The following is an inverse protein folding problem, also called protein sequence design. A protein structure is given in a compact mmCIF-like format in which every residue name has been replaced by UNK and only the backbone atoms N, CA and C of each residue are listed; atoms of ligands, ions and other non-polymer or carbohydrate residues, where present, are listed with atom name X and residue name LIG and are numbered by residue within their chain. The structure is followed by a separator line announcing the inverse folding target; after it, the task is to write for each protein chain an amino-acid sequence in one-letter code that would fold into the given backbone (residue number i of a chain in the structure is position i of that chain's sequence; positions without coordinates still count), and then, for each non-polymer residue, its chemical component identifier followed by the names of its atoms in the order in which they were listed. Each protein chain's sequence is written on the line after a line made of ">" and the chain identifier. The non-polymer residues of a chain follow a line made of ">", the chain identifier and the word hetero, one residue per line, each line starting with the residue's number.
data_IF_781720907175
#
_entry.id   IF_781720907175
#
_cell.length_a   1.000
_cell.length_b   1.000
_cell.length_c   1.000
_cell.angle_alpha   90.00
_cell.angle_beta   90.00
_cell.angle_gamma   90.00
#
_symmetry.space_group_name_H-M   'P 1'
#
loop_
_entity.id
_entity.type
_entity.pdbx_description
1 polymer ?
#
# COMPACT_ATOMS: atom_id res chain seq x y z
N UNK A 1 1.92 3.64 -1.27
CA UNK A 1 1.63 4.12 -2.37
C UNK A 1 0.30 3.28 -3.01
N UNK A 2 -0.38 3.95 -3.68
CA UNK A 2 -1.77 3.26 -4.03
C UNK A 2 -2.00 2.72 -5.52
N UNK A 3 -2.07 1.41 -5.69
CA UNK A 3 -2.15 0.29 -6.43
C UNK A 3 -3.93 0.80 -7.97
N UNK A 4 -3.50 1.33 -8.99
CA UNK A 4 -4.88 1.18 -10.20
C UNK A 4 -5.51 0.04 -9.87
N UNK A 5 -6.39 0.15 -9.14
CA UNK A 5 -7.68 -1.05 -9.47
C UNK A 5 -8.56 -1.47 -11.22
N UNK A 6 -8.37 -2.40 -11.49
CA UNK A 6 -9.11 -2.61 -13.15
C UNK A 6 -10.54 -2.98 -12.43
N UNK A 7 -11.58 -1.60 -13.28
CA UNK A 7 -12.64 -1.97 -13.15
C UNK A 7 -13.63 -2.45 -12.18
N UNK A 8 -13.31 -1.46 -11.33
CA UNK A 8 -13.37 -2.32 -9.54
C UNK A 8 -15.29 -2.00 -8.85
N UNK A 9 -16.05 -1.02 -10.18
CA UNK A 9 -16.73 -0.40 -9.75
C UNK A 9 -18.45 -1.18 -10.27
N UNK A 10 -17.95 -1.77 -11.82
CA UNK A 10 -19.34 -1.85 -12.13
C UNK A 10 -19.71 -3.74 -12.29
N UNK A 11 -18.24 -4.29 -11.97
CA UNK A 11 -18.86 -5.69 -12.09
C UNK A 11 -18.70 -6.50 -11.08
N UNK A 12 -18.32 -5.82 -9.51
CA UNK A 12 -18.43 -5.99 -8.42
C UNK A 12 -20.00 -6.27 -7.66
N UNK A 13 -20.17 -5.30 -8.27
CA UNK A 13 -21.74 -4.27 -7.59
C UNK A 13 -22.52 -5.12 -8.57
N UNK A 14 -22.37 -5.86 -10.04
CA UNK A 14 -23.47 -6.17 -10.38
C UNK A 14 -23.34 -7.92 -9.77
N UNK A 15 -22.52 -8.57 -9.59
CA UNK A 15 -22.22 -9.60 -8.81
C UNK A 15 -22.78 -9.80 -7.56
N UNK A 16 -23.64 -8.72 -6.75
CA UNK A 16 -23.82 -7.89 -5.71
C UNK A 16 -22.66 -8.28 -4.54
N UNK A 17 -21.95 -8.62 -4.45
CA UNK A 17 -20.67 -8.80 -3.66
C UNK A 17 -19.67 -7.62 -3.28
N UNK A 18 -20.59 -6.34 -3.11
CA UNK A 18 -20.14 -5.06 -2.70
C UNK A 18 -21.45 -3.85 -3.17
N UNK A 19 -21.39 -3.27 -1.77
CA UNK A 19 -22.58 -2.51 -2.02
C UNK A 19 -22.17 -1.26 -2.84
N UNK A 20 -23.25 -0.84 -3.97
CA UNK A 20 -22.83 0.82 -5.08
C UNK A 20 -22.11 1.85 -4.62
N UNK A 21 -21.69 2.03 -3.13
CA UNK A 21 -21.18 3.33 -2.92
C UNK A 21 -19.50 2.66 -2.42
N UNK A 22 -19.61 1.60 -2.48
CA UNK A 22 -18.15 0.77 -1.70
C UNK A 22 -17.25 0.42 -2.71
N UNK A 23 -16.50 2.29 -2.68
CA UNK A 23 -15.24 2.36 -3.02
C UNK A 23 -13.44 1.52 -2.34
N UNK A 24 -13.03 0.66 -3.13
CA UNK A 24 -12.07 0.00 -2.77
C UNK A 24 -10.90 0.76 -3.00
N UNK A 25 -9.85 1.22 -2.81
CA UNK A 25 -8.30 1.08 -3.02
C UNK A 25 -7.57 0.76 -2.08
N UNK A 26 -6.50 0.41 -2.94
CA UNK A 26 -5.27 -0.26 -2.39
C UNK A 26 -4.72 0.03 -2.30
N UNK A 27 -3.97 0.28 -0.85
CA UNK A 27 -2.30 0.84 -0.93
C UNK A 27 -0.99 -0.28 -0.61
N UNK A 28 -0.14 0.29 -1.29
CA UNK A 28 1.19 -0.38 -0.68
C UNK A 28 1.98 0.31 0.79
N UNK A 29 2.22 -0.96 1.48
CA UNK A 29 3.09 0.11 2.92
C UNK A 29 4.24 -0.59 2.72
N UNK A 30 5.47 -0.18 1.66
CA UNK A 30 6.62 -1.52 2.18
C UNK A 30 7.29 -1.22 3.85
N UNK A 31 7.74 -2.64 3.41
CA UNK A 31 7.94 -2.70 5.01
C UNK A 31 9.47 -3.84 4.86
N UNK A 32 10.43 -3.40 5.64
CA UNK A 32 11.56 -4.35 5.63
C UNK A 32 11.79 -4.99 7.13
N UNK A 33 12.07 -5.98 7.54
CA UNK A 33 12.19 -6.86 8.17
C UNK A 33 12.78 -6.34 9.40
N UNK A 34 13.94 -5.85 8.66
CA UNK A 34 14.71 -4.65 10.36
C UNK A 34 14.14 -3.64 11.00
N UNK A 35 12.97 -3.06 10.28
CA UNK A 35 12.43 -2.31 11.11
C UNK A 35 11.67 -2.77 12.26
N UNK A 36 11.33 -1.73 12.50
CA UNK A 36 10.59 -1.88 14.32
C UNK A 36 8.74 -2.20 14.03
N UNK A 37 8.62 -1.03 12.82
CA UNK A 37 7.34 -1.47 12.11
C UNK A 37 7.39 -3.13 12.11
N UNK A 38 8.09 -3.93 11.35
CA UNK A 38 8.12 -4.92 11.29
C UNK A 38 7.13 -6.23 12.26
N UNK A 39 8.22 -5.63 13.24
CA UNK A 39 7.79 -7.17 14.50
C UNK A 39 6.21 -6.38 14.96
N UNK A 40 5.72 -5.09 15.04
CA UNK A 40 4.77 -5.03 15.20
C UNK A 40 3.38 -5.40 14.39
N UNK A 41 3.81 -5.71 13.37
CA UNK A 41 3.13 -5.86 12.48
C UNK A 41 2.66 -7.75 12.22
N UNK A 42 3.65 -8.14 12.50
CA UNK A 42 4.31 -9.68 12.17
C UNK A 42 3.28 -10.13 13.42
N UNK A 43 2.89 -9.43 14.75
CA UNK A 43 2.10 -9.86 15.21
C UNK A 43 0.81 -10.10 15.38
N UNK A 44 0.02 -8.79 13.98
CA UNK A 44 -1.30 -9.00 13.67
C UNK A 44 -1.57 -9.91 12.40
N UNK A 45 -0.64 -9.94 11.94
CA UNK A 45 -1.20 -11.11 10.48
C UNK A 45 0.00 -11.92 10.29
N UNK A 46 -0.22 -12.58 9.31
CA UNK A 46 0.81 -13.61 8.57
C UNK A 46 1.07 -13.19 7.49
N UNK A 47 2.49 -13.08 7.27
CA UNK A 47 3.09 -12.89 5.68
C UNK A 47 3.24 -13.87 4.59
N UNK A 48 2.37 -14.13 3.18
CA UNK A 48 2.21 -14.47 2.65
C UNK A 48 3.23 -14.09 1.24
N UNK A 49 3.90 -15.51 0.59
CA UNK A 49 4.45 -14.87 -0.82
C UNK A 49 3.34 -14.76 -2.09
N UNK A 50 3.72 -13.55 -2.42
CA UNK A 50 2.87 -13.32 -3.47
C UNK A 50 2.58 -14.04 -4.72
N UNK A 51 3.25 -14.91 -5.32
CA UNK A 51 3.25 -15.49 -6.27
C UNK A 51 2.30 -16.53 -5.48
N UNK A 52 2.40 -17.31 -4.78
CA UNK A 52 1.68 -18.60 -4.16
C UNK A 52 0.13 -17.55 -4.07
N UNK A 53 0.13 -16.62 -3.53
CA UNK A 53 -1.20 -15.56 -3.38
C UNK A 53 -1.95 -15.72 -4.79
N UNK A 54 -1.09 -15.52 -5.37
CA UNK A 54 -1.69 -15.26 -7.23
C UNK A 54 -2.34 -16.24 -7.55
N UNK A 55 -1.43 -17.76 -7.47
CA UNK A 55 -1.58 -18.81 -7.59
C UNK A 55 -2.77 -19.45 -7.05
N UNK A 56 -3.26 -19.38 -6.14
CA UNK A 56 -4.61 -19.76 -5.43
C UNK A 56 -5.83 -18.87 -5.92
N UNK A 57 -5.04 -17.77 -6.55
CA UNK A 57 -6.37 -16.63 -6.87
C UNK A 57 -6.82 -17.69 -7.79
N UNK A 58 -6.12 -18.22 -8.46
CA UNK A 58 -6.29 -18.98 -10.24
C UNK A 58 -6.72 -20.42 -9.82
N UNK A 59 -6.43 -20.92 -9.06
CA UNK A 59 -6.65 -22.61 -8.66
C UNK A 59 -7.95 -22.78 -7.66
N UNK A 60 -8.07 -22.19 -6.96
CA UNK A 60 -9.31 -21.96 -5.77
C UNK A 60 -9.59 -20.72 -5.37
N UNK A 61 -11.74 -21.13 -5.67
CA UNK A 61 -12.02 -19.77 -6.13
C UNK A 61 -12.73 -19.50 -4.97
N UNK A 62 -12.01 -20.47 -3.58
CA UNK A 62 -12.54 -20.52 -2.25
C UNK A 62 -11.86 -20.08 -0.91
N UNK A 63 -10.25 -19.45 -1.76
CA UNK A 63 -9.89 -18.96 -0.61
C UNK A 63 -9.55 -18.03 -0.31
N UNK A 64 -10.04 -17.06 -1.10
CA UNK A 64 -10.07 -15.48 -0.60
C UNK A 64 -11.33 -15.16 -1.29
N UNK A 65 -11.70 -14.08 -0.65
CA UNK A 65 -13.38 -13.04 -1.46
C UNK A 65 -12.71 -12.70 -2.69
N UNK A 66 -13.81 -12.20 -3.72
CA UNK A 66 -13.86 -11.98 -4.73
C UNK A 66 -12.80 -10.24 -4.67
N UNK A 67 -12.82 -9.66 -3.65
CA UNK A 67 -12.32 -8.39 -3.89
C UNK A 67 -10.92 -8.59 -3.38
N UNK A 68 -10.23 -9.83 -2.74
CA UNK A 68 -8.96 -10.32 -1.96
C UNK A 68 -8.33 -10.15 -2.97
N UNK A 69 -9.22 -11.21 -3.77
CA UNK A 69 -8.25 -12.24 -5.28
C UNK A 69 -8.43 -10.94 -6.39
N UNK A 70 -8.37 -9.92 -6.50
CA UNK A 70 -8.61 -8.94 -7.30
C UNK A 70 -7.64 -8.04 -6.84
N UNK A 71 -7.75 -7.57 -5.61
CA UNK A 71 -6.41 -6.74 -5.05
C UNK A 71 -4.96 -7.55 -5.06
N UNK A 72 -5.35 -8.57 -5.01
CA UNK A 72 -3.43 -9.83 -5.17
C UNK A 72 -3.26 -9.66 -6.78
N UNK A 73 -4.35 -9.57 -7.55
CA UNK A 73 -3.97 -9.86 -9.18
C UNK A 73 -3.60 -8.58 -9.88
N UNK A 74 -4.03 -7.57 -9.08
CA UNK A 74 -4.19 -6.08 -9.94
C UNK A 74 -2.61 -5.59 -8.92
N UNK A 75 -2.34 -5.89 -7.64
CA UNK A 75 -1.12 -5.88 -7.11
C UNK A 75 0.13 -6.56 -7.88
N UNK A 76 0.02 -7.55 -8.33
CA UNK A 76 0.92 -8.44 -8.72
C UNK A 76 1.27 -8.07 -10.83
N UNK A 77 0.30 -7.49 -11.17
CA UNK A 77 0.60 -6.88 -12.91
C UNK A 77 1.04 -5.34 -12.41
N UNK A 78 0.65 -4.64 -11.80
CA UNK A 78 1.01 -3.54 -11.37
C UNK A 78 2.57 -3.67 -10.87
N UNK A 79 3.00 -4.65 -9.97
CA UNK A 79 4.36 -4.47 -9.89
C UNK A 79 5.30 -5.32 -10.98
N UNK A 80 4.63 -6.17 -11.16
CA UNK A 80 5.56 -6.16 -12.68
C UNK A 80 5.48 -5.07 -14.02
N UNK A 81 4.21 -4.51 -14.22
CA UNK A 81 4.53 -3.96 -15.33
C UNK A 81 5.51 -2.51 -14.77
N UNK A 82 5.48 -1.98 -13.76
CA UNK A 82 6.52 -1.21 -13.32
C UNK A 82 8.02 -1.39 -13.10
N UNK A 83 7.94 -2.67 -12.72
CA UNK A 83 9.15 -3.15 -12.77
C UNK A 83 9.92 -3.52 -13.95
N UNK A 84 9.19 -4.02 -15.02
CA UNK A 84 9.33 -3.83 -16.56
C UNK A 84 9.59 -2.53 -17.26
N UNK A 85 8.70 -1.62 -16.72
CA UNK A 85 8.90 -0.12 -17.45
C UNK A 85 10.53 0.49 -16.76
N UNK A 86 10.64 0.10 -15.49
CA UNK A 86 11.54 0.66 -14.94
C UNK A 86 12.49 -0.60 -13.80
N UNK A 87 14.02 -0.97 -13.89
CA UNK A 87 14.74 -1.95 -13.25
C UNK A 87 14.84 -1.78 -11.81
N UNK A 88 14.53 -0.30 -11.53
CA UNK A 88 14.95 -0.16 -10.06
C UNK A 88 13.45 0.22 -9.15
N UNK A 89 12.60 0.24 -9.74
CA UNK A 89 10.85 0.36 -9.27
C UNK A 89 11.04 -0.30 -7.85
N UNK A 90 10.80 -1.49 -8.15
CA UNK A 90 11.09 -2.30 -6.05
C UNK A 90 12.51 -1.52 -5.62
N UNK A 91 13.32 -1.85 -6.23
CA UNK A 91 14.71 -1.07 -4.90
C UNK A 91 14.02 0.41 -4.53
N UNK A 92 13.73 1.33 -5.51
CA UNK A 92 13.04 2.59 -4.88
C UNK A 92 12.01 2.71 -3.87
N UNK A 93 11.43 1.62 -4.01
CA UNK A 93 10.04 1.17 -2.87
C UNK A 93 10.46 1.30 -1.83
N UNK A 94 11.68 -0.75 -1.55
CA UNK A 94 11.51 -0.98 -0.13
C UNK A 94 13.08 -0.47 0.00
N UNK A 95 13.58 0.18 -0.70
CA UNK A 95 15.20 0.48 -0.23
C UNK A 95 15.28 2.08 0.45
N UNK A 96 14.25 3.23 -0.44
CA UNK A 96 14.44 4.07 0.12
C UNK A 96 13.97 4.54 1.34
N UNK A 97 14.92 4.80 2.07
CA UNK A 97 14.10 5.63 3.59
C UNK A 97 13.52 6.11 4.11
N UNK A 98 12.57 6.12 4.69
CA UNK A 98 11.34 6.93 5.56
C UNK A 98 11.65 8.42 4.87
N UNK A 99 10.81 8.94 5.03
CA UNK A 99 11.08 10.41 4.01
C UNK A 99 11.82 11.17 5.41
N UNK A 100 11.29 10.88 7.16
CA UNK A 100 12.32 11.31 7.91
C UNK A 100 13.59 11.20 7.84
N UNK A 101 14.08 10.56 7.64
CA UNK A 101 15.16 10.38 7.52
C UNK A 101 15.88 10.77 6.57
N UNK A 102 15.31 11.17 5.29
CA UNK A 102 15.98 11.71 3.49
C UNK A 102 15.86 13.39 4.33
N UNK A 103 14.34 13.94 4.98
CA UNK A 103 14.67 15.55 4.93
C UNK A 103 16.18 15.91 5.55
N UNK A 104 16.77 16.88 5.03
CA UNK A 104 17.82 17.49 5.90
C UNK A 104 17.52 18.96 5.96
N UNK A 105 16.44 19.84 5.55
CA UNK A 105 16.14 21.08 6.26
C UNK A 105 14.51 21.06 5.19
N UNK A 106 13.86 21.80 6.73
CA UNK A 106 12.53 22.64 5.77
C UNK A 106 12.22 23.81 6.31
N UNK A 107 11.73 24.69 5.76
CA UNK A 107 12.02 26.60 5.28
C UNK A 107 10.07 26.32 5.24
N UNK A 108 9.95 27.53 6.15
CA UNK A 108 8.41 27.76 6.39
C UNK A 108 8.01 28.96 6.49
N UNK A 109 7.39 29.18 5.83
CA UNK A 109 6.68 30.68 5.49
C UNK A 109 6.66 31.32 6.84
N UNK A 110 7.13 32.35 7.20
CA UNK A 110 7.23 33.45 8.80
C UNK A 110 5.93 33.52 8.95
N UNK A 111 4.43 33.99 8.24
CA UNK A 111 3.26 34.59 7.80
C UNK A 111 2.62 33.09 8.76
N UNK A 112 2.79 32.01 8.57
CA UNK A 112 2.27 30.71 9.47
C UNK A 112 2.46 30.55 10.57
N UNK A 113 1.20 30.58 11.22
CA UNK A 113 1.41 30.09 12.60
C UNK A 113 2.67 28.77 13.24
N UNK A 114 3.72 29.36 14.05
CA UNK A 114 4.69 28.30 14.33
C UNK A 114 3.89 27.32 14.92
N UNK A 115 2.87 26.78 15.40
CA UNK A 115 2.71 25.99 15.54
C UNK A 115 2.72 24.15 14.35
N UNK A 116 2.14 25.38 13.20
CA UNK A 116 2.27 24.50 11.63
C UNK A 116 3.76 24.07 11.30
N UNK A 117 5.04 24.72 12.08
CA UNK A 117 6.23 24.32 11.39
C UNK A 117 6.89 22.77 12.44
N UNK A 118 5.99 22.63 13.35
CA UNK A 118 6.14 21.49 14.35
C UNK A 118 5.46 20.56 13.32
N UNK A 119 4.72 20.58 12.50
CA UNK A 119 3.66 19.11 11.94
C UNK A 119 4.71 18.89 10.89
N UNK A 120 5.67 19.36 9.74
CA UNK A 120 6.21 19.09 8.92
C UNK A 120 6.99 17.61 9.32
N UNK A 121 7.60 18.00 10.61
CA UNK A 121 8.20 16.23 11.03
C UNK A 121 7.18 14.92 11.41
N UNK A 122 5.80 15.83 11.62
CA UNK A 122 4.98 14.68 12.27
C UNK A 122 3.72 14.01 11.11
N UNK A 123 3.64 15.20 9.84
CA UNK A 123 3.03 14.49 8.94
C UNK A 123 3.95 13.42 8.29
N UNK A 124 5.11 13.68 8.41
CA UNK A 124 6.20 12.20 7.67
C UNK A 124 5.88 11.25 8.31
N UNK A 125 5.53 10.96 9.57
CA UNK A 125 4.98 10.31 10.38
C UNK A 125 3.71 9.58 10.59
N UNK A 126 3.36 10.18 9.69
CA UNK A 126 1.59 10.16 9.73
C UNK A 126 1.41 9.59 8.46
N UNK A 127 2.21 9.97 7.12
CA UNK A 127 2.12 8.91 6.15
C UNK A 127 2.08 7.52 6.20
N UNK A 128 2.69 7.06 7.20
CA UNK A 128 2.66 5.67 7.06
C UNK A 128 1.78 5.20 8.09
N UNK A 129 1.12 5.84 8.90
CA UNK A 129 0.16 4.82 9.77
C UNK A 129 -1.12 5.29 9.48
N UNK A 130 -2.18 4.88 8.80
CA UNK A 130 -3.47 4.66 8.95
C UNK A 130 -3.82 3.08 7.70
N UNK A 131 -4.05 2.28 8.18
CA UNK A 131 -5.07 1.34 8.08
C UNK A 131 -5.40 0.60 9.14
N UNK A 132 -6.42 0.83 9.65
CA UNK A 132 -7.12 -0.73 9.89
C UNK A 132 -8.44 -1.15 9.14
N UNK A 133 -8.29 -2.71 8.98
CA UNK A 133 -9.55 -3.01 8.35
C UNK A 133 -10.17 -3.24 9.65
#
# INVERSE_FOLDING_TARGET
>A
MEVPLWGTSDGLVRDGLLHPSAQISLYIIPLLQNEEGFKKLSDVGQYENLTFASQHCQTDAGCFSVETRHCIICLESWLNENQRKDPDFLARIFLRSGARQRVRTCAHNPAYDPQYRSQCYRFIVYCLKQLFV
#
